data_IF_008153140788
#
_entry.id   IF_008153140788
#
_cell.length_a   1.000
_cell.length_b   1.000
_cell.length_c   1.000
_cell.angle_alpha   90.00
_cell.angle_beta   90.00
_cell.angle_gamma   90.00
#
_symmetry.space_group_name_H-M   'P 1'
#
loop_
_entity.id
_entity.type
_entity.pdbx_description
1 polymer ?
#
# COMPACT_ATOMS: atom_id res chain seq x y z
N UNK A 1 1.09 -28.80 24.79
CA UNK A 1 0.84 -29.45 23.35
C UNK A 1 -0.07 -28.50 22.92
N UNK A 2 0.40 -27.29 22.22
CA UNK A 2 -0.14 -26.76 21.79
C UNK A 2 -0.83 -26.47 20.93
N UNK A 3 -2.06 -26.78 20.41
CA UNK A 3 -2.99 -27.53 18.94
C UNK A 3 -2.74 -26.02 18.29
N UNK A 4 -2.30 -26.79 17.29
CA UNK A 4 -2.31 -25.50 16.03
C UNK A 4 -3.10 -25.98 15.29
N UNK A 5 -3.78 -24.58 15.32
CA UNK A 5 -4.87 -24.33 14.27
C UNK A 5 -4.26 -23.49 13.14
N UNK A 6 -3.76 -24.09 11.84
CA UNK A 6 -2.96 -23.33 11.38
C UNK A 6 -3.83 -22.28 10.71
N UNK A 7 -3.72 -21.53 11.24
CA UNK A 7 -5.12 -20.08 10.21
C UNK A 7 -4.36 -19.79 8.94
N UNK A 8 -5.11 -19.22 8.23
CA UNK A 8 -4.42 -18.69 7.12
C UNK A 8 -3.86 -16.94 7.32
N UNK A 9 -4.43 -16.10 8.41
CA UNK A 9 -4.33 -15.18 8.89
C UNK A 9 -3.26 -14.66 10.13
N UNK A 10 -2.10 -14.04 9.70
CA UNK A 10 -1.28 -13.79 10.75
C UNK A 10 -1.51 -12.27 10.95
N UNK A 11 -1.61 -11.94 12.67
CA UNK A 11 -2.34 -10.66 12.88
C UNK A 11 -1.28 -10.05 13.98
N UNK A 12 -0.64 -8.60 13.35
CA UNK A 12 0.12 -7.97 14.08
C UNK A 12 -0.14 -6.66 14.39
N UNK A 13 0.03 -6.20 15.57
CA UNK A 13 -0.52 -4.71 16.20
C UNK A 13 0.78 -4.28 15.90
N UNK A 14 1.75 -4.37 15.07
CA UNK A 14 3.22 -3.26 14.39
C UNK A 14 3.90 -4.03 13.83
N UNK A 15 4.49 -3.59 12.71
CA UNK A 15 5.81 -4.74 11.91
C UNK A 15 6.63 -2.99 12.04
N UNK A 16 7.98 -3.20 12.17
CA UNK A 16 9.09 -2.53 12.39
C UNK A 16 8.82 -2.14 10.28
N UNK A 17 9.23 -0.90 10.18
CA UNK A 17 9.09 -0.73 8.82
C UNK A 17 9.66 -0.89 8.06
N UNK A 18 11.17 -1.80 8.12
CA UNK A 18 11.65 -2.32 6.84
C UNK A 18 10.98 -3.93 6.75
N UNK A 19 10.26 -4.65 8.04
CA UNK A 19 9.54 -5.52 7.94
C UNK A 19 8.71 -5.50 7.01
N UNK A 20 7.74 -4.52 7.20
CA UNK A 20 6.54 -3.66 6.36
C UNK A 20 6.67 -3.33 4.98
N UNK A 21 7.48 -2.98 4.67
CA UNK A 21 8.46 -2.60 3.62
C UNK A 21 8.87 -3.75 2.68
N UNK A 22 9.44 -4.73 2.96
CA UNK A 22 9.52 -5.48 2.85
C UNK A 22 8.48 -6.40 2.35
N UNK A 23 7.13 -6.73 3.25
CA UNK A 23 6.01 -7.75 3.15
C UNK A 23 5.20 -6.53 2.05
N UNK A 24 5.26 -5.41 2.06
CA UNK A 24 4.56 -4.66 0.85
C UNK A 24 4.72 -4.82 -0.69
N UNK A 25 6.16 -5.09 -0.71
CA UNK A 25 6.78 -5.37 -1.71
C UNK A 25 6.70 -6.35 -2.64
N UNK A 26 6.44 -7.89 -1.58
CA UNK A 26 6.07 -9.27 -1.90
C UNK A 26 4.78 -9.25 -2.07
N UNK A 27 3.69 -8.18 -1.81
CA UNK A 27 2.44 -9.00 -1.38
C UNK A 27 2.20 -9.21 -2.90
N UNK A 28 0.96 -10.07 -3.00
CA UNK A 28 -0.12 -9.92 -4.19
C UNK A 28 -0.42 -8.47 -4.24
N UNK A 29 -1.34 -8.20 -3.04
CA UNK A 29 -2.20 -7.22 -3.21
C UNK A 29 -1.94 -6.60 -1.92
N UNK A 30 -2.09 -5.36 -1.51
CA UNK A 30 -2.43 -4.26 -0.22
C UNK A 30 -4.14 -4.43 -0.65
N UNK A 31 -4.88 -4.33 0.62
CA UNK A 31 -6.26 -4.39 0.62
C UNK A 31 -6.73 -3.18 2.03
N UNK A 32 -7.60 -2.31 2.36
CA UNK A 32 -8.10 -1.52 2.88
C UNK A 32 -8.11 -0.43 2.32
N UNK A 33 -7.59 0.50 3.49
CA UNK A 33 -7.61 2.20 2.86
C UNK A 33 -6.59 2.88 4.00
N UNK A 34 -5.86 2.68 3.93
CA UNK A 34 -4.15 3.00 4.45
C UNK A 34 -3.98 4.01 3.22
N UNK A 35 -3.19 5.01 3.87
CA UNK A 35 -2.28 5.34 3.11
C UNK A 35 -1.44 5.17 2.46
N UNK A 36 -0.43 3.79 3.04
CA UNK A 36 0.48 3.11 1.94
C UNK A 36 0.01 2.58 1.11
N UNK A 37 -1.26 2.26 1.08
CA UNK A 37 -1.97 2.04 -0.53
C UNK A 37 -1.74 2.74 -1.44
N UNK A 38 -1.46 4.20 -1.38
CA UNK A 38 -1.84 4.65 -2.26
C UNK A 38 -0.53 5.67 -2.22
N UNK A 39 0.14 5.41 -1.21
CA UNK A 39 1.46 6.85 -1.12
C UNK A 39 2.65 5.73 -1.59
N UNK A 40 2.83 4.26 -0.46
CA UNK A 40 4.03 3.45 -0.83
C UNK A 40 4.17 2.36 -1.21
N UNK A 41 2.75 1.85 -1.89
CA UNK A 41 2.77 0.55 -2.79
C UNK A 41 2.89 1.18 -4.45
N UNK A 42 2.54 2.14 -4.75
CA UNK A 42 2.90 2.50 -5.67
C UNK A 42 4.88 2.74 -6.23
N UNK A 43 5.01 3.23 -5.37
CA UNK A 43 6.73 3.00 -4.92
C UNK A 43 7.21 1.43 -5.74
N UNK A 44 6.85 0.20 -4.85
CA UNK A 44 6.89 -0.74 -5.00
C UNK A 44 6.23 -1.48 -6.58
N UNK A 45 4.94 -0.77 -7.36
CA UNK A 45 4.41 -1.44 -8.06
C UNK A 45 2.91 -1.94 -7.42
N UNK A 46 3.11 -2.28 -5.95
CA UNK A 46 2.14 -3.09 -5.43
C UNK A 46 0.45 -2.99 -5.42
N UNK A 47 -0.29 -3.84 -6.05
CA UNK A 47 -1.71 -3.61 -6.41
C UNK A 47 -2.40 -3.19 -5.25
N UNK A 48 -3.14 -2.27 -4.90
CA UNK A 48 -3.63 -1.77 -4.15
C UNK A 48 -5.19 -1.48 -4.75
N UNK A 49 -6.46 -2.23 -3.36
CA UNK A 49 -7.83 -2.12 -3.37
C UNK A 49 -8.33 -0.89 -2.26
N UNK A 50 -8.65 0.25 -2.27
CA UNK A 50 -8.59 1.33 -1.49
C UNK A 50 -10.42 1.16 -1.33
N UNK A 51 -10.61 0.63 -0.09
CA UNK A 51 -11.69 0.60 0.33
C UNK A 51 -12.54 1.73 1.13
N UNK A 52 -13.76 1.90 0.25
CA UNK A 52 -14.19 3.30 0.83
C UNK A 52 -13.61 4.36 0.67
N UNK A 53 -13.77 5.66 1.63
CA UNK A 53 -13.98 6.84 1.14
C UNK A 53 -12.54 8.00 1.84
N UNK A 54 -12.06 7.17 2.37
CA UNK A 54 -10.86 7.75 3.19
C UNK A 54 -9.40 8.14 2.58
N UNK A 55 -9.40 8.11 1.28
CA UNK A 55 -8.41 8.62 0.16
C UNK A 55 -9.33 9.31 -0.98
N UNK A 56 -10.08 9.39 -0.65
CA UNK A 56 -10.81 10.28 -1.38
C UNK A 56 -9.63 11.88 -1.81
N UNK A 57 -9.48 12.33 -3.07
CA UNK A 57 -8.78 13.66 -3.35
C UNK A 57 -7.87 13.88 -2.57
N UNK A 58 -6.84 12.38 -2.94
CA UNK A 58 -5.77 12.38 -2.44
C UNK A 58 -5.08 11.78 -3.66
N UNK A 59 -3.71 12.30 -4.51
CA UNK A 59 -2.60 11.55 -5.30
C UNK A 59 -2.63 10.31 -5.12
N UNK A 60 -2.71 9.32 -6.22
CA UNK A 60 -2.13 8.15 -6.12
C UNK A 60 -1.78 7.75 -7.41
N UNK A 61 -0.61 6.53 -6.92
CA UNK A 61 -0.55 6.14 -8.76
C UNK A 61 -1.23 5.34 -9.24
N UNK A 62 -1.14 4.86 -10.19
CA UNK A 62 -2.21 3.85 -11.27
C UNK A 62 -2.05 2.37 -10.61
N UNK A 63 -1.26 1.97 -9.51
CA UNK A 63 -1.79 0.85 -9.07
C UNK A 63 -2.94 0.37 -8.24
N UNK A 64 -3.49 1.50 -8.13
CA UNK A 64 -4.75 1.51 -6.98
C UNK A 64 -6.28 1.33 -8.08
N UNK A 65 -7.05 0.94 -6.89
CA UNK A 65 -8.38 0.82 -7.34
C UNK A 65 -9.63 1.02 -6.28
N UNK A 66 -10.31 1.92 -6.50
CA UNK A 66 -11.16 2.46 -5.24
C UNK A 66 -12.35 1.54 -5.64
N UNK A 67 -12.90 1.57 -4.48
CA UNK A 67 -14.59 0.29 -3.98
C UNK A 67 -15.07 0.74 -3.30
N UNK A 68 -16.42 0.41 -3.20
CA UNK A 68 -17.29 1.20 -1.98
C UNK A 68 -16.72 -0.45 -1.06
N UNK A 69 -17.55 -0.54 0.01
CA UNK A 69 -17.51 -1.30 1.19
C UNK A 69 -18.20 -2.00 1.04
N UNK A 70 -18.26 -2.95 -0.01
CA UNK A 70 -19.33 -3.91 -0.21
C UNK A 70 -18.33 -5.09 -0.60
N UNK A 71 -18.98 -6.22 -0.17
CA UNK A 71 -18.03 -7.81 -0.39
C UNK A 71 -18.08 -7.94 -1.57
N UNK A 72 -18.90 -8.15 -2.61
CA UNK A 72 -18.93 -8.11 -3.98
C UNK A 72 -17.59 -7.60 -4.58
N UNK A 73 -17.76 -6.25 -4.38
CA UNK A 73 -16.84 -5.18 -4.97
C UNK A 73 -15.56 -5.35 -4.75
N UNK A 74 -15.29 -5.67 -3.19
CA UNK A 74 -13.96 -5.83 -2.37
C UNK A 74 -13.02 -7.04 -3.42
N UNK A 75 -14.21 -8.46 -3.19
CA UNK A 75 -13.35 -9.57 -4.23
C UNK A 75 -13.33 -9.53 -5.19
N UNK A 76 -14.26 -9.05 -6.07
CA UNK A 76 -13.94 -8.68 -7.36
C UNK A 76 -12.39 -7.96 -7.71
N UNK A 77 -12.60 -6.77 -7.16
CA UNK A 77 -11.85 -5.99 -6.98
C UNK A 77 -9.99 -6.40 -6.73
N UNK A 78 -9.80 -7.14 -5.74
CA UNK A 78 -8.93 -8.23 -5.35
C UNK A 78 -8.27 -9.34 -6.41
N UNK A 79 -9.19 -9.79 -7.12
CA UNK A 79 -8.90 -10.97 -7.75
C UNK A 79 -8.86 -10.42 -9.14
N UNK A 80 -9.32 -9.24 -9.60
CA UNK A 80 -8.38 -8.47 -10.73
C UNK A 80 -6.92 -8.20 -10.45
N UNK A 81 -6.66 -6.94 -9.07
CA UNK A 81 -5.55 -7.05 -8.88
C UNK A 81 -4.63 -7.77 -8.70
N UNK A 82 -5.04 -8.98 -8.57
CA UNK A 82 -3.82 -10.33 -8.21
C UNK A 82 -3.69 -10.79 -9.81
N UNK A 83 -4.31 -10.79 -10.57
CA UNK A 83 -4.34 -10.60 -12.00
C UNK A 83 -3.53 -9.85 -12.75
N UNK A 84 -3.59 -9.03 -12.08
CA UNK A 84 -2.46 -7.58 -13.13
C UNK A 84 -1.28 -8.06 -12.45
N UNK A 85 -1.01 -8.02 -11.35
CA UNK A 85 0.22 -8.37 -10.40
C UNK A 85 0.88 -7.09 -10.37
N UNK A 86 2.42 -6.81 -10.18
CA UNK A 86 3.28 -5.45 -10.27
C UNK A 86 3.05 -5.19 -11.05
N UNK A 87 2.95 -3.58 -11.05
CA UNK A 87 2.84 -2.52 -12.19
C UNK A 87 4.05 -2.12 -12.16
N UNK A 88 4.88 -0.98 -13.11
CA UNK A 88 5.57 0.14 -13.11
C UNK A 88 5.83 0.65 -11.76
N UNK A 89 6.47 1.15 -11.14
CA UNK A 89 7.29 2.07 -10.02
C UNK A 89 6.63 3.77 -10.09
N UNK A 90 6.06 4.54 -9.41
CA UNK A 90 5.80 5.44 -9.34
C UNK A 90 5.95 6.18 -8.12
N UNK A 91 6.66 7.17 -8.27
CA UNK A 91 7.19 8.24 -7.64
C UNK A 91 6.11 9.30 -7.48
N UNK A 92 4.90 9.78 -7.25
CA UNK A 92 4.31 10.94 -7.17
C UNK A 92 4.47 11.68 -5.61
N UNK A 93 4.94 10.94 -4.64
CA UNK A 93 4.88 11.41 -3.07
C UNK A 93 6.45 11.18 -2.72
N UNK A 94 7.39 11.13 -4.19
CA UNK A 94 8.81 11.49 -4.08
C UNK A 94 10.03 10.72 -4.47
N UNK A 95 11.13 11.37 -4.71
CA UNK A 95 12.17 10.50 -5.50
C UNK A 95 13.32 9.78 -3.70
N UNK A 96 12.65 9.99 -2.79
CA UNK A 96 13.64 9.15 -1.56
C UNK A 96 14.61 10.70 -0.92
N UNK A 97 14.71 12.01 -1.75
CA UNK A 97 15.47 13.02 -1.35
C UNK A 97 15.06 14.47 -0.43
N UNK A 98 13.81 14.24 -0.07
CA UNK A 98 13.03 14.67 0.44
C UNK A 98 14.26 15.35 2.25
N UNK A 99 14.85 14.38 2.59
CA UNK A 99 15.81 15.35 3.66
C UNK A 99 16.50 16.31 3.62
N UNK A 100 17.32 16.15 2.02
CA UNK A 100 18.36 16.88 1.79
C UNK A 100 17.69 18.32 1.71
N UNK A 101 16.83 18.45 0.33
CA UNK A 101 16.03 19.27 0.10
C UNK A 101 15.71 20.27 1.27
N UNK A 102 14.78 19.97 2.55
CA UNK A 102 14.57 20.35 3.25
C UNK A 102 15.74 21.02 4.43
N UNK A 103 16.42 20.59 4.24
CA UNK A 103 18.01 20.84 4.99
C UNK A 103 18.45 21.87 4.25
N UNK A 104 18.40 22.14 2.89
CA UNK A 104 19.07 22.99 2.15
C UNK A 104 17.72 24.68 2.42
N UNK A 105 16.57 24.32 1.83
CA UNK A 105 15.89 25.51 2.35
C UNK A 105 15.89 26.01 3.59
N UNK A 106 16.42 25.25 4.80
CA UNK A 106 16.16 25.76 6.38
C UNK A 106 17.71 26.24 6.58
N UNK A 107 18.77 25.97 5.57
CA UNK A 107 19.71 26.53 5.77
C UNK A 107 19.94 28.18 5.17
N UNK A 108 18.42 28.64 4.40
CA UNK A 108 18.36 29.94 4.01
C UNK A 108 18.15 30.52 4.89
N UNK A 109 17.06 30.12 5.39
CA UNK A 109 16.73 30.88 6.84
C UNK A 109 17.72 31.60 8.43
#
# INVERSE_FOLDING_TARGET
VRSLIETKFNIFNSLPIEQYGYLLKHAACIVGNSSSGIRESCIFGTPNVSVGKRQDNREHGGNSVFVEAERNQIVGAVKAQMVLGHTEPIYTYGDGTASEKILEVIKEI
#
